data_IF_520076806162
#
_entry.id   IF_520076806162
#
_cell.length_a   1.000
_cell.length_b   1.000
_cell.length_c   1.000
_cell.angle_alpha   90.00
_cell.angle_beta   90.00
_cell.angle_gamma   90.00
#
_symmetry.space_group_name_H-M   'P 1'
#
loop_
_entity.id
_entity.type
_entity.pdbx_description
1 polymer ?
#
# COMPACT_ATOMS: atom_id res chain seq x y z
N UNK A 1 -5.32 -6.61 -17.82
CA UNK A 1 -4.34 -6.33 -17.05
C UNK A 1 -5.74 -5.46 -16.11
N UNK A 2 -6.96 -6.21 -16.52
CA UNK A 2 -7.92 -5.90 -15.59
C UNK A 2 -8.33 -5.79 -13.81
N UNK A 3 -7.42 -6.66 -13.42
CA UNK A 3 -7.14 -7.17 -11.83
C UNK A 3 -7.00 -5.83 -11.31
N UNK A 4 -5.51 -5.54 -11.69
CA UNK A 4 -4.52 -4.57 -10.93
C UNK A 4 -5.15 -3.07 -10.41
N UNK A 5 -6.14 -2.66 -11.57
CA UNK A 5 -6.94 -1.70 -11.14
C UNK A 5 -7.57 -1.63 -9.68
N UNK A 6 -8.27 -2.90 -9.66
CA UNK A 6 -9.11 -2.90 -8.34
C UNK A 6 -8.79 -3.01 -7.31
N UNK A 7 -7.44 -3.66 -7.57
CA UNK A 7 -6.33 -3.70 -6.32
C UNK A 7 -6.07 -2.45 -5.62
N UNK A 8 -5.47 -1.58 -6.31
CA UNK A 8 -4.90 -0.62 -6.36
C UNK A 8 -5.96 0.52 -6.23
N UNK A 9 -7.49 0.58 -6.80
CA UNK A 9 -8.64 0.91 -5.70
C UNK A 9 -9.06 0.59 -4.32
N UNK A 10 -8.86 -0.75 -3.88
CA UNK A 10 -8.90 -1.25 -3.00
C UNK A 10 -7.46 -0.92 -0.99
N UNK A 11 -6.88 -0.76 -1.99
CA UNK A 11 -5.40 -0.23 -1.69
C UNK A 11 -5.85 1.19 -1.04
N UNK A 12 -5.91 1.98 -1.97
CA UNK A 12 -6.09 3.70 -1.48
C UNK A 12 -7.50 3.53 -1.26
N UNK A 13 -8.89 3.16 -1.21
CA UNK A 13 -9.83 3.09 0.04
C UNK A 13 -9.07 2.76 1.30
N UNK A 14 -8.27 1.64 1.64
CA UNK A 14 -7.50 1.37 3.17
C UNK A 14 -7.29 2.12 3.43
N UNK A 15 -5.60 3.09 2.90
CA UNK A 15 -4.82 3.83 2.75
C UNK A 15 -6.10 5.13 3.73
N UNK A 16 -6.94 5.32 2.59
CA UNK A 16 -8.00 6.58 3.25
C UNK A 16 -8.40 6.12 4.67
N UNK A 17 -9.32 5.06 4.82
CA UNK A 17 -9.62 4.78 5.77
C UNK A 17 -8.93 4.67 7.56
N UNK A 18 -7.32 4.39 7.38
CA UNK A 18 -6.12 4.62 7.81
C UNK A 18 -6.47 6.50 8.77
N UNK A 19 -6.11 7.05 7.58
CA UNK A 19 -5.89 8.35 7.57
C UNK A 19 -6.96 9.20 8.35
N UNK A 20 -8.02 8.92 7.74
CA UNK A 20 -9.52 8.90 8.84
C UNK A 20 -9.50 8.61 10.33
N UNK A 21 -8.27 7.74 10.22
CA UNK A 21 -8.42 7.24 12.22
C UNK A 21 -9.72 5.88 12.14
N UNK A 22 -10.36 5.58 10.85
CA UNK A 22 -11.46 4.39 10.60
C UNK A 22 -10.79 3.04 11.46
N UNK A 23 -9.78 2.86 11.12
CA UNK A 23 -8.69 1.61 11.22
C UNK A 23 -7.62 1.94 12.03
N UNK A 24 -7.13 1.38 12.69
CA UNK A 24 -5.96 1.32 13.30
C UNK A 24 -4.67 0.63 12.66
N UNK A 25 -3.42 0.86 13.00
CA UNK A 25 -2.41 0.40 12.06
C UNK A 25 -2.26 -1.57 12.00
N UNK A 26 -2.73 -2.21 12.74
CA UNK A 26 -2.39 -3.41 13.12
C UNK A 26 -4.14 -4.02 12.29
N UNK A 27 -5.05 -3.54 12.29
CA UNK A 27 -6.38 -3.52 11.06
C UNK A 27 -5.25 -3.24 10.02
N UNK A 28 -4.79 -2.48 9.85
CA UNK A 28 -4.67 -1.51 8.17
C UNK A 28 -3.31 -2.58 7.79
N UNK A 29 -2.25 -2.72 7.99
CA UNK A 29 -1.83 -4.05 8.04
C UNK A 29 -2.19 -5.07 7.64
N UNK A 30 -2.89 -5.89 8.72
CA UNK A 30 -4.20 -6.86 8.38
C UNK A 30 -4.29 -7.00 7.04
N UNK A 31 -5.38 -6.04 6.74
CA UNK A 31 -6.00 -5.64 5.45
C UNK A 31 -5.04 -5.65 4.35
N UNK A 32 -3.86 -4.90 4.37
CA UNK A 32 -3.15 -4.67 3.58
C UNK A 32 -2.32 -6.19 3.11
N UNK A 33 -1.87 -7.14 4.23
CA UNK A 33 -0.94 -8.52 3.32
C UNK A 33 -2.81 -9.86 3.46
N UNK A 34 -3.13 -9.25 3.56
CA UNK A 34 -4.63 -9.83 3.29
C UNK A 34 -5.29 -9.69 1.37
N UNK A 35 -4.76 -8.33 0.92
CA UNK A 35 -5.04 -7.71 -0.05
C UNK A 35 -3.75 -8.65 -1.21
N UNK A 36 -2.36 -7.83 -0.42
CA UNK A 36 -1.75 -8.89 -1.13
C UNK A 36 -1.70 -10.23 -1.05
N UNK A 37 -1.82 -11.50 -0.11
CA UNK A 37 -2.56 -12.86 0.01
C UNK A 37 -3.33 -12.91 -1.29
N UNK A 38 -4.37 -12.40 -1.58
CA UNK A 38 -5.20 -12.36 -2.86
C UNK A 38 -4.93 -12.26 -3.78
N UNK A 39 -3.98 -11.02 -3.80
CA UNK A 39 -3.39 -11.05 -5.10
C UNK A 39 -2.02 -12.03 -5.55
N UNK A 40 -1.31 -12.60 -4.77
CA UNK A 40 -0.79 -13.91 -5.27
C UNK A 40 -1.25 -15.21 -5.54
N UNK A 41 -2.39 -15.35 -4.96
CA UNK A 41 -2.98 -16.31 -5.33
C UNK A 41 -4.15 -16.49 -6.74
N UNK A 42 -4.71 -14.67 -7.41
CA UNK A 42 -5.02 -14.77 -8.30
C UNK A 42 -3.90 -14.39 -9.40
N UNK A 43 -2.75 -14.21 -9.25
CA UNK A 43 -1.83 -14.21 -10.36
C UNK A 43 -1.69 -15.67 -10.72
N UNK A 44 -1.80 -16.57 -10.04
CA UNK A 44 -1.03 -17.84 -10.32
C UNK A 44 0.62 -18.29 -10.16
N UNK A 45 0.94 -17.13 -9.56
CA UNK A 45 2.35 -16.70 -9.31
C UNK A 45 3.01 -17.82 -8.43
N UNK A 46 3.57 -18.81 -9.54
CA UNK A 46 4.11 -19.52 -7.99
C UNK A 46 5.56 -19.13 -8.08
N UNK A 47 6.11 -18.27 -7.34
CA UNK A 47 6.91 -17.51 -7.35
C UNK A 47 6.44 -16.48 -6.06
N UNK A 48 7.22 -17.47 -4.88
CA UNK A 48 7.02 -16.70 -3.24
C UNK A 48 7.18 -15.66 -3.50
N UNK A 49 7.69 -14.61 -3.81
CA UNK A 49 8.49 -13.14 -4.44
C UNK A 49 7.62 -12.09 -4.44
N UNK A 50 6.40 -12.44 -4.79
CA UNK A 50 5.41 -11.55 -5.19
C UNK A 50 4.92 -10.26 -4.16
N UNK A 51 6.28 -9.24 -4.06
CA UNK A 51 5.55 -8.29 -2.77
C UNK A 51 4.86 -7.27 -3.48
N UNK A 52 4.19 -6.68 -2.59
CA UNK A 52 3.58 -5.66 -3.00
C UNK A 52 3.97 -4.40 -2.38
N UNK A 53 4.20 -3.45 -3.58
CA UNK A 53 5.27 -2.56 -3.49
C UNK A 53 4.27 -0.84 -3.49
N UNK A 54 4.65 -0.03 -2.75
CA UNK A 54 3.76 1.60 -2.96
C UNK A 54 4.78 2.12 -3.31
N UNK A 55 4.66 3.19 -4.28
CA UNK A 55 5.22 4.33 -4.96
C UNK A 55 4.44 5.52 -4.56
N UNK A 56 4.68 6.13 -3.90
CA UNK A 56 3.76 7.59 -2.87
C UNK A 56 4.26 8.87 -4.50
N UNK A 57 5.10 8.57 -5.09
CA UNK A 57 5.46 10.13 -6.10
C UNK A 57 5.62 9.47 -7.15
N UNK A 58 5.65 9.83 -8.17
CA UNK A 58 6.30 9.52 -9.81
C UNK A 58 7.87 9.66 -9.75
N UNK A 59 8.17 10.45 -9.31
CA UNK A 59 9.57 11.06 -9.21
C UNK A 59 10.49 10.25 -7.84
N UNK A 60 9.79 9.40 -7.11
CA UNK A 60 9.95 8.31 -5.43
C UNK A 60 11.11 7.15 -6.51
N UNK A 61 11.95 7.53 -6.11
CA UNK A 61 12.97 6.77 -6.53
C UNK A 61 13.13 5.02 -5.31
N UNK A 62 12.51 5.59 -4.03
CA UNK A 62 12.16 4.75 -2.86
C UNK A 62 10.87 4.19 -3.20
N UNK A 63 10.79 2.24 -3.08
CA UNK A 63 9.95 1.21 -2.87
C UNK A 63 9.45 0.98 -1.84
N UNK A 64 8.58 1.13 -1.14
CA UNK A 64 8.03 0.92 0.20
C UNK A 64 7.26 -0.20 0.19
N UNK A 65 7.68 -1.38 1.22
CA UNK A 65 7.01 -2.49 1.33
C UNK A 65 5.81 -2.65 2.35
N UNK A 66 5.23 -3.21 2.42
CA UNK A 66 4.58 -3.23 3.69
C UNK A 66 4.68 -3.37 4.95
N UNK A 67 5.93 -4.69 5.12
CA UNK A 67 6.74 -4.44 6.45
C UNK A 67 7.30 -2.83 6.74
N UNK A 68 7.54 -1.90 5.79
CA UNK A 68 8.60 -0.72 5.77
C UNK A 68 7.47 0.74 6.55
N UNK A 69 6.44 0.22 5.92
CA UNK A 69 5.18 1.03 6.36
C UNK A 69 4.63 0.67 7.92
N UNK A 70 4.23 -0.62 8.19
CA UNK A 70 4.89 -0.86 9.36
C UNK A 70 5.51 -0.35 10.57
N UNK A 71 6.82 -0.92 10.16
CA UNK A 71 7.58 0.05 10.64
C UNK A 71 7.94 1.60 10.71
N UNK A 72 7.38 2.37 9.88
CA UNK A 72 7.61 3.67 9.71
C UNK A 72 6.25 4.10 10.63
N UNK A 73 5.41 3.98 9.98
CA UNK A 73 3.67 4.15 11.18
C UNK A 73 4.32 3.63 12.73
N UNK A 74 4.90 2.80 13.00
CA UNK A 74 4.74 2.51 14.72
C UNK A 74 6.12 3.10 15.14
N UNK A 75 6.68 3.88 14.44
CA UNK A 75 8.14 4.62 14.82
C UNK A 75 7.79 6.49 14.72
N UNK A 76 8.52 7.05 14.82
CA UNK A 76 9.60 8.55 15.05
C UNK A 76 9.23 8.85 13.42
N UNK A 77 8.94 7.93 12.18
CA UNK A 77 8.96 8.14 11.03
C UNK A 77 7.39 8.36 10.67
N UNK A 78 6.88 8.29 11.59
CA UNK A 78 5.22 8.03 11.37
C UNK A 78 4.45 9.56 10.44
N UNK A 79 4.71 10.98 11.06
CA UNK A 79 4.05 11.88 10.54
C UNK A 79 4.73 11.65 8.96
N UNK A 80 6.53 11.83 8.41
CA UNK A 80 6.53 11.80 7.05
C UNK A 80 6.01 10.60 6.08
N UNK A 81 5.26 9.31 6.82
CA UNK A 81 4.66 8.32 6.34
C UNK A 81 3.37 8.95 6.48
N UNK A 82 2.38 9.60 7.21
CA UNK A 82 1.47 9.49 6.74
C UNK A 82 1.54 11.20 5.50
N UNK A 83 1.84 11.70 5.70
CA UNK A 83 2.40 12.99 4.40
C UNK A 83 2.10 12.55 3.37
N UNK A 84 3.15 10.74 3.37
CA UNK A 84 3.85 10.47 1.98
C UNK A 84 2.31 9.88 1.61
N UNK A 85 1.39 9.44 2.17
CA UNK A 85 0.23 8.52 2.03
C UNK A 85 -1.04 9.48 1.59
N UNK A 86 -0.63 10.90 2.18
CA UNK A 86 -1.84 11.50 1.84
C UNK A 86 -1.71 12.26 0.95
N UNK A 87 -0.31 12.17 0.10
CA UNK A 87 -0.31 13.22 -1.08
C UNK A 87 -0.34 12.41 -2.11
N UNK A 88 -0.17 11.05 -2.04
CA UNK A 88 -0.26 10.05 -3.02
C UNK A 88 -2.12 9.88 -3.15
N UNK A 89 -2.63 9.91 -2.02
CA UNK A 89 -4.07 10.15 -1.95
C UNK A 89 -5.11 11.14 -2.53
N UNK A 90 -4.12 12.61 -2.50
CA UNK A 90 -5.27 13.89 -2.44
C UNK A 90 -4.55 14.43 -3.77
N UNK A 91 -3.84 14.05 -4.53
CA UNK A 91 -3.23 14.86 -5.24
C UNK A 91 -3.94 14.12 -7.07
N UNK A 92 -4.88 12.88 -7.01
CA UNK A 92 -5.23 12.11 -8.09
C UNK A 92 -4.16 11.89 -8.80
N UNK A 93 -3.01 11.75 -8.23
CA UNK A 93 -2.11 10.74 -8.37
C UNK A 93 -2.54 9.21 -8.49
N UNK A 94 -2.38 8.57 -9.33
CA UNK A 94 -2.68 7.26 -9.26
C UNK A 94 -1.51 6.90 -8.18
N UNK A 95 -1.99 5.96 -7.08
CA UNK A 95 -1.34 5.52 -6.24
C UNK A 95 -0.42 4.42 -7.08
N UNK A 96 0.70 4.26 -7.21
CA UNK A 96 1.58 3.23 -7.94
C UNK A 96 1.38 1.85 -7.24
N UNK A 97 0.87 1.63 -7.14
CA UNK A 97 1.22 -0.09 -7.15
C UNK A 97 2.33 -1.23 -7.92
N UNK A 98 3.12 -1.01 -7.59
CA UNK A 98 3.90 -2.38 -8.50
C UNK A 98 4.38 -3.58 -7.98
N UNK A 99 4.27 -4.34 -8.42
CA UNK A 99 4.28 -6.17 -8.47
C UNK A 99 5.15 -6.60 -9.03
N UNK A 100 6.25 -7.14 -8.30
CA UNK A 100 7.33 -8.33 -9.13
C UNK A 100 6.64 -9.28 -9.21
#
# INVERSE_FOLDING_TARGET
MKNLNQYSHRVSILFNEYLQNRVDLDEFIQKLRALENLYKQNLKSDTQENFMWFKFSEDDTLVTTIDDLERDLSNSNRNFTLERMREAINLDNDLFIYYS
#
